data_IF_569155659502
#
_entry.id   IF_569155659502
#
_cell.length_a   1.000
_cell.length_b   1.000
_cell.length_c   1.000
_cell.angle_alpha   90.00
_cell.angle_beta   90.00
_cell.angle_gamma   90.00
#
_symmetry.space_group_name_H-M   'P 1'
#
loop_
_entity.id
_entity.type
_entity.pdbx_description
1 polymer ?
#
# COMPACT_ATOMS: atom_id res chain seq x y z
N UNK A 1 40.04 -19.74 -63.93
CA UNK A 1 39.77 -18.23 -63.62
C UNK A 1 39.51 -18.00 -64.99
N UNK A 2 37.92 -17.48 -64.68
CA UNK A 2 36.86 -16.25 -65.56
C UNK A 2 36.01 -15.98 -64.86
N UNK A 3 35.88 -15.01 -64.54
CA UNK A 3 34.71 -14.30 -64.03
C UNK A 3 33.83 -13.76 -65.16
N UNK A 4 32.50 -13.57 -64.76
CA UNK A 4 31.55 -12.82 -65.75
C UNK A 4 30.28 -12.68 -64.78
N UNK A 5 29.87 -11.76 -63.68
CA UNK A 5 28.80 -10.65 -63.96
C UNK A 5 27.58 -10.91 -64.68
N UNK A 6 26.58 -10.90 -63.62
CA UNK A 6 25.75 -10.04 -63.42
C UNK A 6 24.03 -9.95 -64.71
N UNK A 7 22.98 -10.54 -63.82
CA UNK A 7 21.69 -9.83 -64.33
C UNK A 7 21.00 -9.61 -63.00
N UNK A 8 20.40 -8.87 -62.95
CA UNK A 8 19.29 -8.35 -61.54
C UNK A 8 17.98 -8.85 -62.35
N UNK A 9 17.32 -9.86 -61.16
CA UNK A 9 15.93 -9.63 -61.15
C UNK A 9 14.85 -9.59 -59.70
N UNK A 10 14.82 -8.19 -59.67
CA UNK A 10 14.06 -7.65 -58.31
C UNK A 10 12.24 -8.31 -58.53
N UNK A 11 11.98 -9.30 -57.73
CA UNK A 11 10.62 -9.02 -57.58
C UNK A 11 10.38 -9.05 -55.96
N UNK A 12 9.57 -7.72 -56.26
CA UNK A 12 8.88 -7.08 -55.01
C UNK A 12 7.87 -7.89 -54.38
N UNK A 13 8.00 -8.93 -53.20
CA UNK A 13 7.16 -9.11 -52.38
C UNK A 13 6.36 -8.14 -51.65
N UNK A 14 5.64 -7.58 -51.68
CA UNK A 14 4.51 -6.73 -51.23
C UNK A 14 4.61 -7.02 -49.60
N UNK A 15 4.57 -5.80 -49.34
CA UNK A 15 4.42 -5.06 -47.69
C UNK A 15 3.51 -6.12 -46.92
N UNK A 16 3.71 -6.67 -46.22
CA UNK A 16 2.91 -6.82 -45.07
C UNK A 16 3.23 -5.76 -43.61
N UNK A 17 3.00 -4.69 -43.56
CA UNK A 17 2.89 -4.07 -42.91
C UNK A 17 2.12 -4.41 -41.56
N UNK A 18 2.13 -5.39 -40.90
CA UNK A 18 1.39 -6.16 -39.98
C UNK A 18 1.50 -4.54 -39.00
N UNK A 19 0.58 -3.80 -38.62
CA UNK A 19 0.11 -2.57 -37.67
C UNK A 19 0.24 -3.23 -36.30
N UNK A 20 2.02 -2.80 -35.97
CA UNK A 20 1.55 -2.78 -34.48
C UNK A 20 0.81 -1.73 -33.80
N UNK A 21 -0.58 -2.17 -33.75
CA UNK A 21 -1.01 -1.19 -32.93
C UNK A 21 -0.99 -1.09 -31.65
N UNK A 22 -0.26 0.07 -31.87
CA UNK A 22 0.05 0.55 -30.07
C UNK A 22 -1.12 0.23 -29.24
N UNK A 23 -1.22 -0.98 -28.63
CA UNK A 23 -2.35 -1.47 -27.53
C UNK A 23 -2.02 -0.41 -26.49
N UNK A 24 -1.90 0.66 -26.22
CA UNK A 24 -1.75 1.57 -25.20
C UNK A 24 -2.89 1.05 -23.97
N UNK A 25 -2.13 -0.03 -23.25
CA UNK A 25 -3.21 -0.45 -21.97
C UNK A 25 -2.91 0.68 -21.37
N UNK A 26 -3.92 1.33 -21.33
CA UNK A 26 -4.28 2.37 -20.66
C UNK A 26 -4.05 1.50 -18.77
N UNK A 27 -3.00 1.72 -18.26
CA UNK A 27 -2.74 0.98 -16.67
C UNK A 27 -3.22 1.85 -15.78
N UNK A 28 -4.75 1.01 -15.76
CA UNK A 28 -5.23 1.99 -14.76
C UNK A 28 -4.75 1.52 -13.38
N UNK A 29 -4.32 2.98 -13.00
CA UNK A 29 -3.89 2.92 -11.64
C UNK A 29 -4.18 2.04 -10.44
N UNK A 30 -3.75 0.70 -10.02
CA UNK A 30 -4.34 -0.13 -9.06
C UNK A 30 -4.59 0.50 -7.80
N UNK A 31 -5.50 0.58 -7.28
CA UNK A 31 -5.67 1.19 -5.89
C UNK A 31 -5.10 0.17 -4.75
N UNK A 32 -4.15 0.66 -3.88
CA UNK A 32 -3.06 -0.21 -3.36
C UNK A 32 -3.86 -0.98 -2.13
N UNK A 33 -5.06 -0.27 -1.31
CA UNK A 33 -5.97 -1.79 -1.24
C UNK A 33 -7.32 -0.77 -0.88
N UNK A 34 -8.65 -2.11 -0.91
CA UNK A 34 -9.19 -2.09 -0.62
C UNK A 34 -9.77 -0.90 0.77
N UNK A 35 -11.43 -0.41 0.84
CA UNK A 35 -11.89 0.40 2.24
C UNK A 35 -12.45 -0.86 2.76
N UNK A 36 -12.40 -0.90 3.80
CA UNK A 36 -13.67 -2.23 4.78
C UNK A 36 -14.94 -1.89 4.26
N UNK A 37 -16.42 -2.89 4.37
CA UNK A 37 -17.71 -2.78 4.38
C UNK A 37 -17.84 -2.03 5.50
N UNK A 38 -18.90 -1.24 5.62
CA UNK A 38 -19.11 -0.36 6.94
C UNK A 38 -20.50 -1.33 7.30
N UNK A 39 -20.77 -1.84 8.26
CA UNK A 39 -21.84 -2.03 8.78
C UNK A 39 -22.81 -1.04 8.96
N UNK A 40 -24.08 -0.90 9.15
CA UNK A 40 -24.91 0.15 9.32
C UNK A 40 -24.98 0.44 11.04
N UNK A 41 -24.70 -0.48 11.34
CA UNK A 41 -25.06 -0.03 12.87
C UNK A 41 -23.86 0.83 13.55
N UNK A 42 -22.42 0.87 12.83
CA UNK A 42 -21.52 1.55 13.12
C UNK A 42 -20.99 2.47 12.04
N UNK A 43 -22.25 3.00 11.56
CA UNK A 43 -22.09 4.09 10.24
C UNK A 43 -21.30 5.18 10.91
N UNK A 44 -22.26 5.58 11.82
CA UNK A 44 -21.55 6.97 12.87
C UNK A 44 -20.42 7.06 13.69
N UNK A 45 -19.86 5.69 13.60
CA UNK A 45 -18.75 5.74 14.56
C UNK A 45 -17.70 6.61 14.15
N UNK A 46 -16.99 7.56 15.16
CA UNK A 46 -15.84 7.87 14.26
C UNK A 46 -14.59 7.08 13.34
N UNK A 47 -14.02 5.48 14.01
CA UNK A 47 -13.58 4.54 13.51
C UNK A 47 -13.90 4.54 11.98
N UNK A 48 -15.52 4.16 12.12
CA UNK A 48 -16.16 3.56 10.68
C UNK A 48 -16.49 4.65 9.96
N UNK A 49 -16.24 6.27 10.46
CA UNK A 49 -16.35 7.32 9.45
C UNK A 49 -15.10 7.43 8.98
N UNK A 50 -13.81 7.35 9.82
CA UNK A 50 -12.51 7.27 9.47
C UNK A 50 -12.14 6.75 8.20
N UNK A 51 -12.90 4.99 8.29
CA UNK A 51 -12.50 4.78 7.16
C UNK A 51 -13.01 4.63 5.67
N UNK A 52 -14.29 5.36 5.96
CA UNK A 52 -15.27 5.27 4.68
C UNK A 52 -14.41 6.97 4.20
N UNK A 53 -13.99 7.78 4.74
CA UNK A 53 -13.78 9.03 4.58
C UNK A 53 -11.88 8.79 3.72
N UNK A 54 -11.50 7.53 4.31
CA UNK A 54 -10.03 7.41 3.78
C UNK A 54 -10.12 7.89 2.15
N UNK A 55 -8.89 8.38 1.92
CA UNK A 55 -8.24 8.07 0.34
C UNK A 55 -7.46 7.07 0.30
N UNK A 56 -7.82 6.41 -0.99
CA UNK A 56 -7.14 5.10 -1.66
C UNK A 56 -6.10 5.88 -2.84
N UNK A 57 -4.93 5.59 -2.49
CA UNK A 57 -3.77 5.89 -3.24
C UNK A 57 -3.67 5.16 -4.28
N UNK A 58 -3.06 5.29 -5.18
CA UNK A 58 -2.28 4.23 -6.84
C UNK A 58 -1.26 3.42 -5.95
N UNK A 59 -0.93 2.13 -5.65
CA UNK A 59 -0.28 1.10 -5.62
C UNK A 59 1.05 1.96 -5.59
N UNK A 60 1.28 1.99 -7.43
CA UNK A 60 2.42 2.47 -7.58
C UNK A 60 2.99 3.66 -7.19
N UNK A 61 2.48 4.75 -6.71
CA UNK A 61 2.76 5.79 -5.74
C UNK A 61 3.09 5.54 -4.43
N UNK A 62 2.35 4.61 -4.01
CA UNK A 62 2.74 4.04 -2.39
C UNK A 62 4.37 3.63 -2.39
N UNK A 63 4.17 3.14 -3.51
CA UNK A 63 5.99 1.92 -3.63
C UNK A 63 6.36 0.98 -2.69
N UNK A 64 5.01 0.76 -1.78
CA UNK A 64 5.60 -0.59 -0.68
C UNK A 64 4.64 -1.46 -1.46
N UNK A 65 4.88 -2.65 -1.02
CA UNK A 65 3.98 -3.76 -1.42
C UNK A 65 2.89 -3.47 -0.81
N UNK A 66 1.31 -4.13 -1.32
CA UNK A 66 0.58 -3.95 -0.75
C UNK A 66 0.09 -4.94 -0.30
N UNK A 67 -0.18 -5.33 1.29
CA UNK A 67 -0.91 -6.61 2.05
C UNK A 67 -1.83 -7.19 1.36
N UNK A 68 -1.68 -8.74 1.10
CA UNK A 68 -3.16 -9.19 0.74
C UNK A 68 -3.78 -9.24 1.60
N UNK A 69 -5.66 -8.99 1.54
CA UNK A 69 -6.64 -9.27 2.22
C UNK A 69 -6.39 -8.20 3.50
N UNK A 70 -5.46 -7.29 3.32
CA UNK A 70 -5.73 -6.04 4.27
C UNK A 70 -6.67 -5.01 3.79
N UNK A 71 -6.98 -4.26 5.17
CA UNK A 71 -8.09 -2.93 4.08
C UNK A 71 -7.96 -1.73 4.71
N UNK A 72 -7.81 -0.53 4.33
CA UNK A 72 -7.68 0.83 4.60
C UNK A 72 -9.13 1.24 5.92
N UNK A 73 -8.28 1.98 7.09
CA UNK A 73 -9.20 2.06 8.13
C UNK A 73 -8.76 3.81 8.44
N UNK A 74 -7.89 4.09 7.64
CA UNK A 74 -7.33 5.72 7.90
C UNK A 74 -6.56 5.70 7.26
N UNK A 75 -6.80 7.04 6.48
CA UNK A 75 -5.18 7.55 5.49
C UNK A 75 -5.32 9.20 6.52
N UNK A 76 -3.93 9.35 6.31
CA UNK A 76 -3.73 10.52 7.12
C UNK A 76 -2.44 11.64 5.97
N UNK A 77 -2.83 12.79 5.72
CA UNK A 77 -1.89 13.42 5.20
C UNK A 77 -1.76 12.99 3.41
N UNK A 78 -2.63 12.09 2.91
CA UNK A 78 -2.78 11.95 1.59
C UNK A 78 -3.07 12.52 0.70
N UNK A 79 -4.34 13.26 0.77
CA UNK A 79 -4.71 14.49 -0.13
C UNK A 79 -4.50 15.27 0.03
N UNK A 80 -4.74 15.91 1.56
CA UNK A 80 -4.61 17.33 1.95
C UNK A 80 -3.89 17.16 3.61
N UNK A 81 -3.11 17.93 3.49
CA UNK A 81 -1.88 17.93 4.69
C UNK A 81 -2.27 19.44 5.92
N UNK A 82 -2.41 19.13 6.57
CA UNK A 82 -2.73 19.93 7.95
C UNK A 82 -1.41 20.72 7.68
N UNK A 83 -2.07 22.05 8.22
CA UNK A 83 -0.78 23.12 8.42
C UNK A 83 0.28 22.41 9.71
N UNK A 84 1.70 22.69 8.94
CA UNK A 84 2.57 22.56 9.84
C UNK A 84 2.87 20.87 10.24
N UNK A 85 2.06 20.15 8.87
CA UNK A 85 2.26 18.62 9.16
C UNK A 85 3.79 18.06 8.62
N UNK A 86 4.84 17.57 9.01
CA UNK A 86 5.86 17.46 8.45
C UNK A 86 6.77 16.01 7.96
N UNK A 87 5.76 15.03 8.41
CA UNK A 87 5.61 13.61 8.48
C UNK A 87 5.44 13.01 6.71
N UNK A 88 5.70 11.84 6.85
CA UNK A 88 5.25 11.04 4.94
C UNK A 88 3.71 10.87 5.51
N UNK A 89 3.16 10.91 4.04
CA UNK A 89 1.59 10.26 4.00
C UNK A 89 1.48 9.17 4.62
N UNK A 90 0.34 8.93 5.46
CA UNK A 90 0.43 7.31 5.33
C UNK A 90 -1.15 6.73 5.40
N UNK A 91 -1.25 5.56 5.18
CA UNK A 91 -1.59 4.48 5.39
C UNK A 91 -2.10 3.80 6.53
N UNK A 92 -3.11 3.52 7.41
CA UNK A 92 -3.18 2.14 8.16
C UNK A 92 -4.19 1.05 8.01
N UNK A 93 -3.84 0.03 7.98
CA UNK A 93 -4.43 -1.23 6.96
C UNK A 93 -4.65 -1.73 8.55
N UNK A 94 -5.40 -2.80 8.19
CA UNK A 94 -5.72 -3.91 9.19
C UNK A 94 -6.20 -5.37 8.59
N UNK A 95 -5.62 -6.02 9.04
CA UNK A 95 -5.80 -7.41 8.23
C UNK A 95 -6.13 -8.65 9.30
N UNK A 96 -6.79 -9.68 8.98
CA UNK A 96 -6.83 -10.89 9.87
C UNK A 96 -5.78 -12.18 9.94
N UNK A 97 -4.56 -11.99 9.38
CA UNK A 97 -3.58 -12.97 9.46
C UNK A 97 -2.75 -11.97 11.30
N UNK A 98 -2.17 -13.08 11.80
CA UNK A 98 -1.48 -12.63 12.69
C UNK A 98 -0.22 -11.88 12.52
N UNK A 99 0.76 -11.34 13.79
CA UNK A 99 1.28 -10.45 13.53
C UNK A 99 2.99 -10.55 13.06
N UNK A 100 2.84 -12.28 13.30
CA UNK A 100 4.39 -13.06 12.77
C UNK A 100 4.14 -13.23 11.62
N UNK A 101 3.03 -13.80 10.55
CA UNK A 101 2.87 -13.99 9.02
C UNK A 101 2.78 -12.34 8.38
N UNK A 102 2.16 -11.41 9.19
CA UNK A 102 2.62 -10.09 8.46
C UNK A 102 4.05 -9.93 8.18
N UNK A 103 4.24 -9.53 9.08
CA UNK A 103 6.81 -9.77 9.38
C UNK A 103 7.10 -10.66 8.11
N UNK A 104 6.66 -11.33 8.60
CA UNK A 104 7.57 -12.82 6.99
C UNK A 104 7.14 -12.11 5.92
N UNK A 105 6.22 -11.80 5.51
CA UNK A 105 5.59 -11.16 4.06
C UNK A 105 6.74 -9.59 3.49
N UNK A 106 6.75 -8.96 4.75
CA UNK A 106 7.20 -7.74 4.36
C UNK A 106 8.79 -7.83 4.60
N UNK A 107 9.19 -8.75 5.50
CA UNK A 107 10.64 -9.23 5.45
C UNK A 107 10.94 -10.07 4.07
N UNK A 108 10.09 -10.04 3.17
CA UNK A 108 10.78 -11.15 2.22
C UNK A 108 10.33 -9.98 0.92
N UNK A 109 9.49 -9.22 0.88
CA UNK A 109 9.23 -7.96 0.01
C UNK A 109 9.86 -6.93 -0.06
N UNK A 110 10.91 -6.87 0.99
CA UNK A 110 11.58 -5.78 1.88
C UNK A 110 12.74 -5.99 1.81
N UNK A 111 14.00 -5.98 1.15
CA UNK A 111 14.99 -6.73 1.89
C UNK A 111 16.11 -5.41 2.29
N UNK A 112 15.29 -4.68 2.11
CA UNK A 112 16.67 -3.64 3.65
C UNK A 112 15.25 -3.49 4.64
N UNK A 113 14.29 -4.08 5.08
CA UNK A 113 13.43 -3.67 6.03
C UNK A 113 14.33 -4.36 7.09
N UNK A 114 14.41 -4.06 8.21
CA UNK A 114 14.93 -4.43 9.78
C UNK A 114 14.43 -4.44 11.13
N UNK A 115 14.85 -5.13 11.95
CA UNK A 115 13.91 -5.25 13.29
C UNK A 115 13.80 -3.68 13.84
N UNK A 116 14.68 -2.60 13.62
CA UNK A 116 14.36 -1.11 14.21
C UNK A 116 12.78 -1.00 14.16
N UNK A 117 11.94 -1.55 13.01
CA UNK A 117 10.97 -1.20 12.54
C UNK A 117 9.37 -1.85 13.64
N UNK A 118 9.95 -2.61 14.36
CA UNK A 118 8.97 -3.02 15.72
C UNK A 118 8.77 -1.91 16.67
N UNK A 119 9.74 -1.09 15.99
CA UNK A 119 9.71 -0.02 17.43
C UNK A 119 9.13 1.03 17.28
N UNK A 120 7.97 1.12 16.23
CA UNK A 120 7.03 1.86 16.10
C UNK A 120 6.11 2.03 17.16
N UNK A 121 5.77 0.50 18.29
CA UNK A 121 5.09 -0.17 19.45
C UNK A 121 5.98 0.33 20.83
N UNK A 122 7.93 0.17 20.79
CA UNK A 122 8.22 0.45 21.55
C UNK A 122 8.90 2.16 21.58
N UNK A 123 8.40 2.91 20.70
CA UNK A 123 8.97 4.37 21.16
C UNK A 123 7.48 5.03 21.89
N UNK A 124 6.74 4.41 21.41
CA UNK A 124 5.58 4.80 21.97
C UNK A 124 5.36 4.47 23.33
N UNK A 125 6.15 3.32 23.47
CA UNK A 125 6.21 2.54 25.18
C UNK A 125 7.32 3.30 25.90
N UNK A 126 8.06 3.88 25.56
CA UNK A 126 9.25 4.48 25.83
C UNK A 126 9.05 5.67 26.26
N UNK A 127 8.35 6.89 25.23
CA UNK A 127 8.18 8.36 25.26
C UNK A 127 7.35 8.94 25.88
N UNK A 128 6.41 7.60 25.80
CA UNK A 128 4.73 8.55 26.50
C UNK A 128 3.92 9.40 25.46
N UNK A 129 4.52 9.80 24.11
CA UNK A 129 4.11 11.08 22.98
C UNK A 129 3.60 10.33 22.17
N UNK A 130 2.38 9.91 21.82
CA UNK A 130 1.39 9.91 20.60
C UNK A 130 2.10 10.26 19.16
N UNK A 131 3.33 11.05 19.33
CA UNK A 131 3.49 12.02 18.05
C UNK A 131 4.51 11.83 17.42
N UNK A 132 5.57 10.91 17.62
CA UNK A 132 6.81 11.38 17.13
C UNK A 132 7.68 10.67 16.46
N UNK A 133 6.73 9.64 15.96
CA UNK A 133 7.74 8.04 14.55
C UNK A 133 7.21 8.79 13.23
N UNK A 134 8.34 9.58 13.11
CA UNK A 134 8.26 10.30 11.72
C UNK A 134 9.17 10.17 10.78
N UNK A 135 8.69 8.82 10.10
CA UNK A 135 10.40 8.39 8.93
C UNK A 135 10.40 9.35 8.15
N UNK A 136 11.89 9.54 7.71
CA UNK A 136 12.16 10.76 6.81
C UNK A 136 12.07 9.73 5.02
N UNK A 137 11.96 8.22 4.99
CA UNK A 137 11.98 7.34 4.27
C UNK A 137 11.03 6.46 4.55
N UNK A 138 10.41 6.04 3.24
CA UNK A 138 8.89 5.19 3.02
C UNK A 138 10.00 4.29 4.13
N UNK A 139 8.38 3.41 4.62
CA UNK A 139 8.54 2.39 5.95
C UNK A 139 7.49 1.94 6.32
N UNK A 140 7.48 0.99 6.52
CA UNK A 140 6.14 0.07 7.30
C UNK A 140 6.22 -0.37 8.73
N UNK A 141 5.60 -0.15 9.54
CA UNK A 141 5.42 -0.63 10.58
C UNK A 141 4.05 -1.67 11.11
N UNK A 142 4.44 -2.69 11.94
CA UNK A 142 3.56 -3.53 11.88
C UNK A 142 3.02 -3.72 13.53
N UNK A 143 2.02 -3.76 13.98
CA UNK A 143 1.64 -4.21 15.38
C UNK A 143 0.32 -4.88 15.66
N UNK A 144 0.62 -5.08 16.82
CA UNK A 144 -0.62 -6.58 17.34
C UNK A 144 -2.03 -5.44 17.63
N UNK A 145 -2.76 -5.58 17.00
CA UNK A 145 -4.24 -4.77 17.47
C UNK A 145 -4.36 -4.73 18.91
N UNK A 146 -4.20 -6.18 19.45
CA UNK A 146 -4.54 -5.96 20.71
C UNK A 146 -3.34 -4.63 21.85
N UNK A 147 -2.29 -4.62 21.16
CA UNK A 147 -1.40 -3.75 22.35
C UNK A 147 -1.76 -2.49 21.90
N UNK A 148 -2.09 -2.02 20.24
CA UNK A 148 -2.66 -0.36 19.64
C UNK A 148 -3.32 -0.07 20.13
N UNK A 149 -4.69 -0.53 20.28
CA UNK A 149 -6.42 -0.37 19.92
C UNK A 149 -6.48 0.07 21.82
N UNK A 150 -7.73 0.77 22.08
CA UNK A 150 -8.59 0.50 23.09
C UNK A 150 -9.61 -0.51 23.28
N UNK A 151 -10.06 -1.66 24.04
CA UNK A 151 -10.96 -2.27 24.15
C UNK A 151 -12.14 -2.29 22.76
N UNK A 152 -12.89 -0.72 23.30
CA UNK A 152 -13.96 -0.24 22.67
C UNK A 152 -13.65 0.18 20.98
N UNK A 153 -12.49 0.78 20.85
CA UNK A 153 -11.54 0.76 18.92
C UNK A 153 -11.51 -0.87 18.78
N UNK A 154 -10.94 -1.36 19.56
CA UNK A 154 -10.50 -3.51 18.68
C UNK A 154 -12.43 -4.37 18.30
N UNK A 155 -13.11 -3.41 18.94
CA UNK A 155 -14.45 -3.93 18.65
C UNK A 155 -15.09 -3.38 17.32
N UNK A 156 -14.74 -2.14 17.20
CA UNK A 156 -15.48 -1.49 16.28
C UNK A 156 -14.92 -2.22 15.18
N UNK A 157 -12.95 -2.41 15.16
CA UNK A 157 -12.17 -2.70 14.16
C UNK A 157 -12.81 -4.03 13.50
N UNK A 158 -13.11 -4.77 14.83
CA UNK A 158 -13.55 -6.08 14.04
C UNK A 158 -14.74 -6.39 13.65
N UNK A 159 -15.78 -5.45 13.23
CA UNK A 159 -16.64 -5.21 12.60
C UNK A 159 -16.57 -5.14 11.36
N UNK A 160 -15.94 -3.71 11.22
CA UNK A 160 -15.04 -3.32 9.87
C UNK A 160 -14.26 -4.70 9.01
N UNK A 161 -13.71 -5.16 10.17
CA UNK A 161 -12.94 -6.60 9.09
C UNK A 161 -13.09 -7.90 10.39
N UNK A 162 -13.94 -8.56 10.37
CA UNK A 162 -14.05 -9.78 11.34
C UNK A 162 -12.89 -10.83 11.61
N UNK A 163 -12.17 -10.73 12.47
CA UNK A 163 -11.12 -11.49 12.60
C UNK A 163 -9.81 -10.87 12.66
N UNK A 164 -9.78 -9.61 12.26
CA UNK A 164 -8.60 -8.91 12.45
C UNK A 164 -7.80 -8.76 13.54
N UNK A 165 -6.29 -8.66 13.57
CA UNK A 165 -5.82 -9.36 14.14
C UNK A 165 -4.65 -8.41 14.26
N UNK A 166 -3.86 -7.75 13.25
CA UNK A 166 -2.85 -6.99 12.93
C UNK A 166 -3.20 -5.89 12.28
N UNK A 167 -2.73 -4.32 12.35
CA UNK A 167 -2.66 -3.55 12.18
C UNK A 167 -1.01 -3.31 11.44
N UNK A 168 -1.05 -2.80 10.12
CA UNK A 168 -0.22 -1.78 9.57
C UNK A 168 -0.28 -0.85 8.95
N UNK A 169 1.12 0.04 9.25
CA UNK A 169 1.32 1.44 9.21
C UNK A 169 2.02 1.73 8.03
N UNK A 170 1.83 2.35 6.78
CA UNK A 170 2.28 2.82 5.83
C UNK A 170 2.77 3.62 5.41
N UNK A 171 3.84 4.26 5.68
CA UNK A 171 4.74 5.43 5.27
C UNK A 171 4.92 5.55 3.80
N UNK A 172 5.08 6.96 3.14
CA UNK A 172 5.63 6.60 1.73
C UNK A 172 5.60 7.80 1.13
N UNK A 173 6.55 7.92 -0.09
CA UNK A 173 7.09 8.72 -0.49
C UNK A 173 6.04 9.61 -1.37
N UNK A 174 6.58 11.28 -1.84
CA UNK A 174 5.28 11.55 -2.30
C UNK A 174 5.40 11.27 -3.83
#
# INVERSE_FOLDING_TARGET
MKLNVVSKAAVSVGGLFLFLGSVSMNVMAEPFAPRPQIPADIADNYQAQSARDSVIPDAARVGIPAYPGAVIIRTFAVKERPPKYEGLPIIELITTDDYETVIAFYKKQLSTWGDAELMSAYYFAQHGNLNFFKPEEPHVGIHKMENYYRDGDKKILRQLLPGAQTLIKVFYAR
#
